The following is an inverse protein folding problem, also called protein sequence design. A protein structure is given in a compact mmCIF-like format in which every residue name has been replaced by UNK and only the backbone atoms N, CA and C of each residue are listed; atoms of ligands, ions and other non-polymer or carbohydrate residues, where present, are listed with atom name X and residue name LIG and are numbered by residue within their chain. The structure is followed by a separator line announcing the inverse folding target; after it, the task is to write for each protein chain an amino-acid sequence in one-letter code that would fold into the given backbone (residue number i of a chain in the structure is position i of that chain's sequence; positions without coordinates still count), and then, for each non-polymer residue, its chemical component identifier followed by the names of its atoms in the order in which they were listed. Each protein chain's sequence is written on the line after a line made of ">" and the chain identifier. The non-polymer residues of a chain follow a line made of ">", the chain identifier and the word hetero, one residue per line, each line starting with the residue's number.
data_IF_008570162053
#
_entry.id   IF_008570162053
#
_cell.length_a   1.000
_cell.length_b   1.000
_cell.length_c   1.000
_cell.angle_alpha   90.00
_cell.angle_beta   90.00
_cell.angle_gamma   90.00
#
_symmetry.space_group_name_H-M   'P 1'
#
loop_
_entity.id
_entity.type
_entity.pdbx_description
1 polymer ?
#
# COMPACT_ATOMS: atom_id res chain seq x y z
N UNK A 1 15.97 53.53 3.42
CA UNK A 1 16.14 52.26 3.16
C UNK A 1 14.84 51.12 3.12
N UNK A 2 13.73 51.35 2.45
CA UNK A 2 12.97 50.12 2.09
C UNK A 2 13.17 49.22 2.30
N UNK A 3 12.84 48.60 3.27
CA UNK A 3 12.80 47.28 3.79
C UNK A 3 11.83 46.40 2.71
N UNK A 4 12.14 46.00 1.42
CA UNK A 4 11.25 44.53 1.11
C UNK A 4 11.44 43.62 2.05
N UNK A 5 10.24 43.22 2.30
CA UNK A 5 9.85 42.06 2.77
C UNK A 5 10.61 41.14 2.15
N UNK A 6 11.54 40.54 3.09
CA UNK A 6 11.92 39.46 2.37
C UNK A 6 11.31 37.79 2.19
N UNK A 7 11.02 37.61 0.79
CA UNK A 7 10.14 36.40 0.08
C UNK A 7 10.46 35.23 0.86
N UNK A 8 9.79 34.66 1.57
CA UNK A 8 10.33 33.43 2.42
C UNK A 8 10.50 32.42 1.14
N UNK A 9 11.41 31.23 1.64
CA UNK A 9 11.40 29.95 0.71
C UNK A 9 10.57 29.44 0.61
N UNK A 10 9.43 29.35 1.11
CA UNK A 10 8.10 28.41 0.63
C UNK A 10 7.02 29.32 0.38
N UNK A 11 7.33 30.80 -0.14
CA UNK A 11 6.03 31.70 -0.28
C UNK A 11 5.78 31.07 -2.21
N UNK A 12 4.50 31.00 -2.01
CA UNK A 12 3.25 30.29 -3.24
C UNK A 12 4.35 29.05 -3.33
N UNK A 13 4.90 27.98 -2.07
CA UNK A 13 5.19 26.37 -2.61
C UNK A 13 4.00 25.67 -2.89
N UNK A 14 3.04 25.84 -2.38
CA UNK A 14 1.75 25.26 -3.01
C UNK A 14 1.28 25.29 -4.46
N UNK A 15 1.40 26.55 -4.57
CA UNK A 15 1.04 27.07 -6.33
C UNK A 15 2.27 26.30 -7.30
N UNK A 16 3.84 26.78 -7.05
CA UNK A 16 4.65 25.52 -7.75
C UNK A 16 4.66 24.34 -7.05
N UNK A 17 4.03 23.51 -6.42
CA UNK A 17 3.83 22.10 -6.48
C UNK A 17 2.67 21.88 -7.70
N UNK A 18 1.34 22.63 -7.86
CA UNK A 18 0.33 22.01 -8.36
C UNK A 18 0.73 22.09 -9.79
N UNK A 19 1.75 23.60 -10.62
CA UNK A 19 2.41 24.26 -11.77
C UNK A 19 3.50 22.87 -12.04
N UNK A 20 4.03 22.27 -11.08
CA UNK A 20 5.11 21.07 -11.72
C UNK A 20 4.16 20.03 -11.68
N UNK A 21 3.36 20.04 -11.60
CA UNK A 21 2.20 18.36 -11.41
C UNK A 21 1.39 18.73 -12.91
N UNK A 22 1.22 19.82 -13.63
CA UNK A 22 0.37 19.42 -14.45
C UNK A 22 0.16 19.08 -15.71
N UNK A 23 -0.88 18.41 -16.37
CA UNK A 23 -0.78 17.07 -17.36
C UNK A 23 0.27 17.87 -18.55
N UNK A 24 0.52 17.38 -19.22
CA UNK A 24 0.83 17.93 -20.62
C UNK A 24 0.32 18.16 -22.17
N UNK A 25 0.64 19.44 -22.61
CA UNK A 25 0.10 20.10 -23.43
C UNK A 25 -1.51 19.22 -24.46
N UNK A 26 -1.69 18.02 -24.14
CA UNK A 26 -2.57 16.72 -24.60
C UNK A 26 -3.46 16.86 -23.54
N UNK A 27 -3.58 17.52 -22.30
CA UNK A 27 -4.14 17.19 -21.20
C UNK A 27 -4.18 15.65 -20.61
N UNK A 28 -2.79 14.87 -21.23
CA UNK A 28 -2.30 13.51 -19.96
C UNK A 28 -1.34 13.60 -19.14
N UNK A 29 -1.62 12.99 -17.72
CA UNK A 29 -0.89 12.97 -16.92
C UNK A 29 0.82 12.25 -17.18
N UNK A 30 1.50 12.24 -17.47
CA UNK A 30 2.70 11.28 -17.85
C UNK A 30 4.08 11.81 -16.96
N UNK A 31 4.97 11.25 -16.58
CA UNK A 31 5.91 10.93 -16.11
C UNK A 31 5.51 11.50 -14.60
N UNK A 32 4.68 10.64 -14.05
CA UNK A 32 4.30 11.14 -12.38
C UNK A 32 5.31 10.85 -11.10
N UNK A 33 6.35 9.77 -11.75
CA UNK A 33 7.38 9.56 -10.77
C UNK A 33 8.19 10.74 -10.55
N UNK A 34 8.65 11.17 -11.84
CA UNK A 34 9.38 12.29 -12.39
C UNK A 34 8.96 13.50 -11.54
N UNK A 35 7.92 14.04 -11.85
CA UNK A 35 7.29 15.19 -11.15
C UNK A 35 7.05 14.80 -9.90
N UNK A 36 6.42 13.52 -9.37
CA UNK A 36 6.78 13.82 -7.78
C UNK A 36 8.30 13.92 -6.98
N UNK A 37 9.23 12.96 -7.47
CA UNK A 37 11.28 13.87 -7.46
C UNK A 37 11.02 15.23 -7.29
N UNK A 38 10.43 16.05 -8.33
CA UNK A 38 11.23 17.32 -8.75
C UNK A 38 10.58 18.11 -7.32
N UNK A 39 9.24 17.75 -7.31
CA UNK A 39 8.02 18.25 -5.92
C UNK A 39 9.06 18.28 -4.57
N UNK A 40 9.34 16.76 -4.81
CA UNK A 40 10.25 16.30 -3.08
C UNK A 40 11.87 17.10 -3.08
N UNK A 41 12.53 16.74 -4.47
CA UNK A 41 13.32 17.88 -4.16
C UNK A 41 13.41 19.66 -4.34
N UNK A 42 12.42 20.09 -4.52
CA UNK A 42 11.96 21.69 -4.21
C UNK A 42 11.83 21.85 -2.92
N UNK A 43 10.58 21.17 -2.51
CA UNK A 43 10.46 21.01 -1.13
C UNK A 43 11.28 20.89 -0.03
N UNK A 44 12.72 19.75 0.07
CA UNK A 44 13.91 19.84 0.98
C UNK A 44 14.28 20.64 0.65
N UNK A 45 14.58 21.41 -0.37
CA UNK A 45 15.15 22.62 -0.61
C UNK A 45 15.32 23.80 -0.01
N UNK A 46 13.12 24.19 -0.45
CA UNK A 46 12.70 25.48 0.28
C UNK A 46 12.69 25.28 1.65
N UNK A 47 12.70 23.89 2.28
CA UNK A 47 12.54 23.23 4.01
C UNK A 47 14.28 23.89 4.35
N UNK A 48 14.88 23.52 3.63
CA UNK A 48 16.44 23.77 4.25
C UNK A 48 17.13 25.08 4.36
N UNK A 49 16.48 25.87 3.35
CA UNK A 49 16.28 27.58 2.94
C UNK A 49 15.52 28.10 4.24
N UNK A 50 14.45 27.65 4.46
CA UNK A 50 13.62 27.96 5.49
C UNK A 50 14.49 27.59 7.43
N UNK A 51 14.97 26.69 6.92
CA UNK A 51 15.88 26.32 8.47
C UNK A 51 17.27 27.51 9.01
N UNK A 52 17.59 27.67 7.52
CA UNK A 52 18.54 28.54 7.43
C UNK A 52 18.49 29.77 7.73
N UNK A 53 17.22 30.31 7.02
CA UNK A 53 16.56 31.49 7.47
C UNK A 53 16.28 31.59 8.88
N UNK A 54 15.57 30.83 9.64
CA UNK A 54 14.81 30.80 10.93
C UNK A 54 16.03 30.95 12.21
N UNK A 55 16.97 30.06 11.77
CA UNK A 55 18.18 29.81 12.34
C UNK A 55 18.95 31.68 12.63
N UNK A 56 18.95 31.80 11.15
CA UNK A 56 19.24 33.47 11.63
C UNK A 56 18.39 34.21 12.21
N UNK A 57 17.28 34.30 11.92
CA UNK A 57 16.29 35.32 12.76
C UNK A 57 15.63 35.52 13.84
N UNK A 58 16.21 34.07 14.74
CA UNK A 58 15.76 33.68 16.06
C UNK A 58 17.14 34.70 17.35
N UNK A 59 16.40 35.00 18.36
CA UNK A 59 17.30 35.85 19.20
C UNK A 59 18.16 35.40 19.89
N UNK A 60 18.56 34.04 19.79
CA UNK A 60 19.50 33.47 20.30
C UNK A 60 20.84 32.61 19.29
N UNK A 61 21.96 32.19 19.63
CA UNK A 61 22.73 30.87 18.46
C UNK A 61 22.06 29.79 18.43
N UNK A 62 21.53 29.46 17.40
CA UNK A 62 21.36 27.72 17.31
C UNK A 62 22.57 27.31 16.43
N UNK A 63 23.25 25.92 17.99
CA UNK A 63 23.95 25.25 17.88
C UNK A 63 23.65 24.17 16.78
N UNK A 64 24.98 23.83 15.94
CA UNK A 64 25.33 22.82 15.11
C UNK A 64 24.49 21.44 15.39
N UNK A 65 25.00 21.26 16.68
CA UNK A 65 25.10 20.02 17.53
C UNK A 65 23.62 19.79 17.86
N UNK A 66 23.30 18.53 18.23
CA UNK A 66 21.84 18.56 19.03
C UNK A 66 20.54 18.55 18.95
N UNK A 67 20.11 19.35 17.66
CA UNK A 67 18.95 19.62 17.16
C UNK A 67 18.94 19.80 15.45
N UNK A 68 18.00 18.99 15.05
CA UNK A 68 17.89 18.68 13.66
C UNK A 68 16.23 19.17 13.23
N UNK A 69 16.13 18.77 12.04
CA UNK A 69 14.83 19.25 11.24
C UNK A 69 14.97 18.13 10.56
N UNK A 70 13.62 17.40 10.16
CA UNK A 70 13.32 16.09 8.99
C UNK A 70 12.34 15.97 9.14
N UNK A 71 12.25 15.51 7.76
CA UNK A 71 10.58 15.00 7.20
C UNK A 71 10.73 13.75 7.43
N UNK A 72 8.99 13.26 7.57
CA UNK A 72 8.43 11.59 7.68
C UNK A 72 7.81 11.51 7.06
N UNK A 73 6.94 9.71 6.60
CA UNK A 73 5.89 9.70 5.38
C UNK A 73 6.67 9.77 4.34
N UNK A 74 5.50 10.44 4.02
CA UNK A 74 4.66 10.78 2.09
C UNK A 74 6.54 11.32 1.67
N UNK A 75 6.96 12.79 2.19
CA UNK A 75 7.87 13.47 1.77
C UNK A 75 9.60 12.95 2.02
N UNK A 76 9.35 11.89 2.72
CA UNK A 76 10.73 11.68 3.01
C UNK A 76 10.67 10.47 2.17
N UNK A 77 9.41 9.83 2.15
CA UNK A 77 9.48 8.53 0.77
C UNK A 77 9.90 9.36 -0.55
N UNK A 78 9.57 10.24 -1.04
CA UNK A 78 9.92 10.84 -2.48
C UNK A 78 8.53 10.71 -2.97
N UNK A 79 7.33 10.63 -2.46
CA UNK A 79 6.10 10.53 -2.96
C UNK A 79 5.20 11.48 -2.84
N UNK A 80 5.67 12.93 -2.45
CA UNK A 80 4.77 13.89 -2.48
C UNK A 80 3.62 14.52 -3.60
N UNK A 81 2.53 14.42 -3.19
CA UNK A 81 1.44 15.11 -4.06
C UNK A 81 1.51 16.09 -3.96
N UNK A 82 0.62 17.18 -5.72
CA UNK A 82 0.73 18.13 -5.70
C UNK A 82 0.03 18.98 -4.55
N UNK A 83 -0.92 18.38 -3.76
CA UNK A 83 -1.76 19.14 -2.55
C UNK A 83 -1.49 18.50 -1.38
N UNK A 84 -0.01 17.23 -0.53
CA UNK A 84 -0.11 16.47 -0.21
C UNK A 84 0.40 17.25 0.89
N UNK A 85 0.12 17.18 2.42
CA UNK A 85 0.89 17.70 3.66
C UNK A 85 2.13 17.22 3.56
N UNK A 86 2.87 18.14 4.79
CA UNK A 86 4.02 18.16 4.95
C UNK A 86 4.20 17.53 6.32
N UNK A 87 4.53 16.07 6.16
CA UNK A 87 4.68 15.85 8.18
C UNK A 87 6.08 15.76 8.16
N UNK A 88 6.97 17.03 9.21
CA UNK A 88 7.74 17.30 9.55
C UNK A 88 8.17 17.63 10.99
N UNK A 89 8.99 17.38 11.30
CA UNK A 89 9.75 17.33 12.87
C UNK A 89 11.22 17.58 13.37
N UNK A 90 10.48 18.32 14.20
CA UNK A 90 12.51 18.70 15.23
C UNK A 90 12.54 18.04 15.98
N UNK A 91 14.07 17.43 15.93
CA UNK A 91 14.57 16.45 16.69
C UNK A 91 15.50 16.96 17.28
N UNK A 92 14.95 16.78 18.87
CA UNK A 92 16.72 17.84 19.78
C UNK A 92 17.04 17.06 20.48
N UNK A 93 18.31 17.11 21.29
CA UNK A 93 18.60 16.49 22.64
C UNK A 93 18.32 17.45 23.82
N UNK A 94 17.59 16.79 24.93
CA UNK A 94 17.74 17.85 26.16
C UNK A 94 18.90 18.84 26.11
N UNK A 95 18.50 20.11 27.14
CA UNK A 95 19.14 20.84 27.29
C UNK A 95 19.89 21.72 25.83
N UNK A 96 19.85 21.32 24.81
CA UNK A 96 20.51 22.10 23.13
C UNK A 96 19.86 23.53 23.47
N UNK A 97 18.54 23.23 23.75
CA UNK A 97 17.70 24.91 23.69
C UNK A 97 16.45 24.71 24.70
N UNK A 98 16.28 25.78 25.40
CA UNK A 98 15.30 25.98 26.58
C UNK A 98 13.82 25.94 25.58
N UNK A 99 12.53 25.49 26.57
CA UNK A 99 11.26 25.94 25.89
C UNK A 99 10.74 27.14 25.04
N UNK A 100 11.49 28.67 25.71
CA UNK A 100 11.42 29.30 24.99
C UNK A 100 11.93 29.42 23.13
N UNK A 101 12.96 29.18 23.48
CA UNK A 101 14.30 28.94 22.18
C UNK A 101 13.56 28.47 20.82
N UNK A 102 13.22 27.25 21.42
CA UNK A 102 12.68 26.08 20.69
C UNK A 102 11.10 26.51 19.99
N UNK A 103 10.18 27.02 21.05
CA UNK A 103 9.22 27.81 20.64
C UNK A 103 9.04 29.18 19.18
N UNK A 104 10.07 29.67 19.98
CA UNK A 104 10.79 30.69 18.86
C UNK A 104 11.31 30.28 17.45
N UNK A 105 12.16 29.43 17.89
CA UNK A 105 12.44 28.59 16.75
C UNK A 105 11.42 27.90 15.47
N UNK A 106 10.58 27.34 16.10
CA UNK A 106 9.61 26.35 16.15
C UNK A 106 8.66 27.13 15.29
N UNK A 107 8.21 28.51 15.45
CA UNK A 107 7.47 29.36 15.31
C UNK A 107 8.10 29.97 13.52
N UNK A 108 9.22 30.44 13.89
CA UNK A 108 9.74 31.14 12.72
C UNK A 108 9.79 29.84 11.44
N UNK A 109 9.47 28.46 11.63
CA UNK A 109 9.53 27.89 10.96
C UNK A 109 8.23 27.17 10.32
N UNK A 110 7.18 27.29 11.25
CA UNK A 110 5.76 27.08 10.86
C UNK A 110 4.97 28.02 10.61
N UNK A 111 4.87 28.65 11.02
CA UNK A 111 4.33 30.24 10.43
C UNK A 111 4.16 30.46 8.78
N UNK A 112 5.75 30.79 8.32
CA UNK A 112 5.88 30.73 7.08
C UNK A 112 5.09 29.52 6.01
N UNK A 113 5.31 28.48 6.50
CA UNK A 113 4.60 27.26 6.01
C UNK A 113 2.80 27.34 5.72
N UNK A 114 2.26 27.44 7.22
CA UNK A 114 0.48 27.56 6.92
C UNK A 114 0.24 29.40 6.49
N UNK A 115 1.74 30.55 6.19
CA UNK A 115 1.01 31.39 5.20
C UNK A 115 1.70 31.24 3.85
N UNK A 116 1.71 30.00 3.33
CA UNK A 116 1.89 29.31 2.18
C UNK A 116 1.07 28.73 1.64
N UNK A 117 0.00 28.10 2.27
CA UNK A 117 -1.34 27.19 2.63
C UNK A 117 -0.95 25.90 1.98
N UNK A 118 -0.15 25.36 2.83
CA UNK A 118 0.43 23.96 2.95
C UNK A 118 -0.21 23.36 4.01
N UNK A 119 -1.05 22.38 3.63
CA UNK A 119 -0.93 21.64 4.92
C UNK A 119 0.21 21.02 5.97
N UNK A 120 0.00 20.95 7.44
CA UNK A 120 1.15 20.75 7.76
C UNK A 120 1.13 19.66 9.23
N UNK A 121 1.20 18.61 8.75
CA UNK A 121 1.27 17.62 10.32
C UNK A 121 2.75 18.24 11.13
N UNK A 122 2.96 18.41 11.89
CA UNK A 122 4.58 18.65 12.73
C UNK A 122 4.44 18.43 14.56
N UNK A 123 5.73 18.07 14.61
CA UNK A 123 6.29 18.07 16.18
C UNK A 123 7.44 18.22 16.48
N UNK A 124 7.48 18.71 18.18
CA UNK A 124 9.01 18.97 18.37
C UNK A 124 9.03 17.91 19.10
N UNK A 125 10.39 17.06 19.11
CA UNK A 125 10.14 15.84 20.20
C UNK A 125 11.76 15.37 20.74
N UNK A 126 11.86 15.14 21.73
CA UNK A 126 13.44 14.63 22.00
C UNK A 126 13.64 13.13 20.94
N UNK A 127 14.87 12.38 21.31
CA UNK A 127 14.69 11.51 20.53
C UNK A 127 14.39 10.36 21.65
N UNK A 128 14.54 10.30 22.85
CA UNK A 128 13.74 9.62 23.50
C UNK A 128 11.87 9.58 23.50
N UNK A 129 11.63 10.53 23.09
CA UNK A 129 9.98 10.37 22.90
C UNK A 129 9.77 10.40 21.62
N UNK A 130 10.79 10.41 20.56
CA UNK A 130 10.54 10.02 18.93
C UNK A 130 10.12 8.53 19.66
N UNK A 131 11.31 7.99 20.38
CA UNK A 131 10.87 6.10 19.96
C UNK A 131 10.19 5.42 21.03
N UNK A 132 9.68 6.67 22.19
CA UNK A 132 8.44 6.10 22.80
C UNK A 132 7.05 6.23 22.40
N UNK A 133 7.11 6.81 21.15
CA UNK A 133 5.58 7.11 20.59
C UNK A 133 5.76 6.23 19.65
N UNK A 134 6.95 5.74 19.10
CA UNK A 134 6.78 4.11 17.79
C UNK A 134 6.26 3.16 18.15
N UNK A 135 6.92 3.38 19.73
CA UNK A 135 6.23 1.68 21.10
C UNK A 135 4.73 1.82 20.95
N UNK A 136 4.14 3.13 20.96
CA UNK A 136 2.89 3.00 21.28
C UNK A 136 1.92 2.99 20.23
N UNK A 137 2.25 4.04 19.10
CA UNK A 137 1.73 4.48 17.83
C UNK A 137 2.02 3.68 16.47
N UNK A 138 1.14 2.52 16.02
CA UNK A 138 1.32 2.06 15.01
C UNK A 138 0.95 2.86 13.59
N UNK A 139 0.83 4.07 13.27
CA UNK A 139 0.46 5.07 12.24
C UNK A 139 1.96 5.46 12.56
N UNK A 140 2.21 6.36 13.66
CA UNK A 140 3.83 6.87 13.82
C UNK A 140 5.04 6.03 13.89
N UNK A 141 5.19 5.02 13.88
CA UNK A 141 5.87 3.88 13.63
C UNK A 141 6.41 3.88 12.40
N UNK A 142 5.40 3.45 11.61
CA UNK A 142 5.06 3.73 10.26
C UNK A 142 6.37 4.43 9.30
N UNK A 143 5.48 5.61 9.91
CA UNK A 143 5.76 7.12 9.49
C UNK A 143 7.44 7.17 9.72
N UNK A 144 7.69 6.79 10.76
CA UNK A 144 9.48 7.34 11.61
C UNK A 144 10.16 6.27 10.46
N UNK A 145 10.05 5.26 9.77
CA UNK A 145 10.19 4.11 9.10
C UNK A 145 11.08 4.85 7.80
N UNK A 146 10.53 5.95 7.69
CA UNK A 146 11.07 6.97 6.29
C UNK A 146 11.39 8.17 6.94
N UNK A 147 12.52 8.57 7.86
CA UNK A 147 13.04 9.13 8.14
C UNK A 147 13.62 9.78 7.28
N UNK A 148 13.76 11.32 6.90
CA UNK A 148 14.83 11.94 5.59
C UNK A 148 15.19 13.04 6.80
N UNK A 149 16.78 13.77 6.84
CA UNK A 149 17.35 14.74 7.17
C UNK A 149 16.90 16.25 6.13
N UNK A 150 16.50 16.98 6.75
CA UNK A 150 16.44 18.21 6.14
C UNK A 150 17.70 19.26 6.03
N UNK A 151 17.94 19.42 7.61
CA UNK A 151 18.69 20.58 8.01
C UNK A 151 18.97 20.07 9.45
N UNK A 152 20.00 21.16 10.18
CA UNK A 152 20.54 20.95 11.54
C UNK A 152 21.35 19.47 11.74
N UNK A 153 21.17 19.32 12.61
CA UNK A 153 22.60 18.08 12.99
C UNK A 153 21.55 16.79 12.03
N UNK A 154 21.71 16.40 11.49
CA UNK A 154 21.55 15.19 10.87
C UNK A 154 22.01 14.01 11.13
N UNK A 155 23.03 13.80 11.80
CA UNK A 155 23.72 12.77 12.42
C UNK A 155 22.65 12.61 13.85
N UNK A 156 22.02 13.33 14.68
CA UNK A 156 21.05 12.74 15.42
C UNK A 156 19.91 12.44 14.91
N UNK A 157 19.23 13.21 13.88
CA UNK A 157 18.32 12.41 12.58
C UNK A 157 18.51 11.25 12.57
N UNK A 158 19.54 10.61 11.78
CA UNK A 158 20.14 9.35 11.38
C UNK A 158 20.24 8.62 12.40
N UNK A 159 20.67 8.43 13.95
CA UNK A 159 20.98 7.97 14.61
C UNK A 159 19.48 7.43 15.42
N UNK A 160 18.66 8.67 14.98
CA UNK A 160 17.28 8.02 16.06
C UNK A 160 16.29 7.55 15.66
N UNK A 161 16.60 7.69 13.74
CA UNK A 161 16.03 6.74 12.96
C UNK A 161 16.39 5.25 13.21
N UNK A 162 17.95 5.36 12.58
CA UNK A 162 18.39 4.01 12.88
C UNK A 162 18.01 3.22 14.27
N UNK A 163 17.53 4.08 15.61
CA UNK A 163 17.51 3.42 16.96
C UNK A 163 15.71 2.93 16.64
N UNK A 164 15.38 3.32 15.92
CA UNK A 164 13.74 3.22 15.71
C UNK A 164 13.51 2.08 15.12
N UNK A 165 14.35 2.07 13.58
CA UNK A 165 14.25 0.45 13.13
C UNK A 165 14.71 -0.23 14.11
N UNK A 166 15.78 -0.09 15.06
CA UNK A 166 16.44 -1.48 15.21
C UNK A 166 15.27 -2.01 16.39
N UNK A 167 14.43 -0.89 16.77
CA UNK A 167 13.53 -1.16 17.97
C UNK A 167 12.28 -2.25 16.72
N UNK A 168 11.55 -1.55 16.09
CA UNK A 168 11.32 -2.20 14.98
C UNK A 168 11.31 -3.97 14.91
N UNK A 169 12.51 -3.97 14.31
CA UNK A 169 13.02 -5.55 14.27
C UNK A 169 12.87 -6.25 15.53
N UNK A 170 13.47 -5.48 16.79
CA UNK A 170 13.17 -6.33 17.66
C UNK A 170 11.68 -6.48 18.45
N UNK A 171 10.52 -5.75 17.88
CA UNK A 171 8.91 -5.65 18.25
C UNK A 171 8.44 -6.26 17.38
N UNK A 172 9.09 -7.14 15.88
CA UNK A 172 8.33 -7.78 14.83
C UNK A 172 7.48 -8.62 15.26
N UNK A 173 8.00 -9.57 16.09
CA UNK A 173 6.87 -10.28 16.32
C UNK A 173 5.61 -9.92 17.23
N UNK A 174 5.55 -9.06 18.14
CA UNK A 174 4.66 -8.19 18.93
C UNK A 174 3.78 -7.79 17.97
N UNK A 175 4.42 -6.76 16.68
CA UNK A 175 3.96 -6.12 16.28
C UNK A 175 3.22 -6.64 14.81
N UNK A 176 3.41 -7.88 14.43
CA UNK A 176 3.25 -8.31 12.85
C UNK A 176 1.11 -8.52 13.42
N UNK A 177 1.11 -8.96 14.17
CA UNK A 177 -0.67 -9.02 14.54
C UNK A 177 -1.35 -7.68 14.61
N UNK A 178 -0.81 -6.42 15.24
CA UNK A 178 -1.36 -5.49 15.37
C UNK A 178 -1.10 -4.65 13.93
N UNK A 179 -0.41 -5.08 13.19
CA UNK A 179 -0.58 -4.28 12.19
C UNK A 179 -1.57 -5.31 10.94
N UNK A 180 -1.65 -6.46 11.35
CA UNK A 180 -2.73 -7.39 10.21
C UNK A 180 -3.95 -7.12 10.78
N UNK A 181 -4.21 -6.44 12.45
CA UNK A 181 -5.67 -5.89 12.44
C UNK A 181 -5.95 -5.15 12.31
N UNK A 182 -5.02 -3.94 11.69
CA UNK A 182 -4.86 -2.29 11.45
C UNK A 182 -5.53 -2.57 9.77
N UNK A 183 -4.70 -4.03 8.91
CA UNK A 183 -5.07 -3.68 7.75
C UNK A 183 -6.84 -4.56 7.92
N UNK A 184 -7.02 -5.47 8.60
CA UNK A 184 -8.41 -5.58 9.10
C UNK A 184 -9.61 -4.64 9.32
N UNK A 185 -9.27 -4.00 10.12
CA UNK A 185 -9.95 -3.29 10.62
C UNK A 185 -10.59 -2.35 9.53
N UNK A 186 -9.62 -1.36 8.69
CA UNK A 186 -9.32 -0.62 7.65
C UNK A 186 -10.24 -1.19 6.28
N UNK A 187 -9.91 -2.31 6.09
CA UNK A 187 -11.08 -3.38 4.86
C UNK A 187 -12.35 -3.20 5.51
N UNK A 188 -12.80 -3.83 6.60
CA UNK A 188 -13.60 -3.44 7.28
C UNK A 188 -14.84 -1.80 7.36
N UNK A 189 -13.87 -1.32 7.41
CA UNK A 189 -14.53 0.40 7.33
C UNK A 189 -14.63 0.71 5.70
N UNK A 190 -13.61 0.91 5.18
CA UNK A 190 -13.30 1.44 3.73
C UNK A 190 -13.46 0.13 2.48
N UNK A 191 -13.58 -1.23 2.54
CA UNK A 191 -14.00 -1.87 1.84
C UNK A 191 -12.39 -2.04 0.83
N UNK A 192 -12.23 -2.54 -0.28
CA UNK A 192 -11.51 -2.95 -1.32
C UNK A 192 -11.66 -2.18 -2.33
N UNK A 193 -10.90 -1.54 -3.00
CA UNK A 193 -10.03 -0.45 -3.93
C UNK A 193 -10.63 -1.18 -5.67
N UNK A 194 -10.69 -2.55 -5.33
CA UNK A 194 -11.52 -3.02 -6.48
C UNK A 194 -12.97 -3.05 -7.04
N UNK A 195 -13.43 -3.09 -5.68
CA UNK A 195 -15.13 -3.58 -5.83
C UNK A 195 -15.75 -1.82 -5.45
N UNK A 196 -15.24 -0.82 -4.75
CA UNK A 196 -16.06 0.02 -4.13
C UNK A 196 -15.86 1.20 -5.02
N UNK A 197 -17.28 1.91 -5.52
CA UNK A 197 -17.28 2.95 -6.76
C UNK A 197 -16.86 4.33 -6.18
N UNK A 198 -16.92 4.36 -5.26
CA UNK A 198 -15.97 5.66 -4.81
C UNK A 198 -15.07 5.58 -3.80
N UNK A 199 -13.62 4.80 -4.07
CA UNK A 199 -12.63 4.55 -3.04
C UNK A 199 -12.50 5.38 -2.35
N UNK A 200 -12.22 5.40 -1.38
CA UNK A 200 -10.48 6.40 -0.83
C UNK A 200 -9.24 5.13 -1.55
N UNK A 201 -8.83 5.94 -2.09
CA UNK A 201 -7.13 5.30 -2.38
C UNK A 201 -6.12 4.85 -1.93
N UNK A 202 -6.38 5.73 -0.95
CA UNK A 202 -5.02 5.69 0.55
C UNK A 202 -5.90 4.47 1.49
N UNK A 203 -6.89 4.34 1.92
CA UNK A 203 -7.46 3.76 3.18
C UNK A 203 -7.74 2.63 2.80
N UNK A 204 -8.74 2.39 1.52
CA UNK A 204 -9.23 0.82 1.14
C UNK A 204 -8.10 -0.07 0.74
N UNK A 205 -8.52 -1.25 1.30
CA UNK A 205 -7.67 -2.40 0.83
C UNK A 205 -7.34 -2.72 -0.64
N UNK A 206 -6.17 -2.93 -0.79
CA UNK A 206 -5.19 -2.77 -1.67
C UNK A 206 -4.72 -1.15 -2.01
N UNK A 207 -5.16 -0.01 -1.43
CA UNK A 207 -4.68 1.07 -1.29
C UNK A 207 -3.37 1.84 -0.78
N UNK A 208 -2.83 2.68 -1.16
CA UNK A 208 -1.26 3.53 -0.38
C UNK A 208 -0.99 2.79 0.92
N UNK A 209 -2.17 2.70 1.54
CA UNK A 209 -1.77 2.33 3.44
C UNK A 209 -1.34 0.85 3.01
N UNK A 210 -1.88 -0.05 2.15
CA UNK A 210 -1.23 -1.06 2.22
C UNK A 210 0.42 -1.51 1.66
N UNK A 211 0.59 -0.67 0.99
CA UNK A 211 2.04 -0.44 0.34
C UNK A 211 2.49 -0.06 1.62
N UNK A 212 2.36 1.06 2.38
CA UNK A 212 2.90 1.03 4.03
C UNK A 212 3.27 0.31 4.54
N UNK A 213 2.13 -0.73 4.93
CA UNK A 213 2.10 -1.90 5.69
C UNK A 213 3.30 -2.89 4.97
N UNK A 214 3.40 -3.24 3.59
CA UNK A 214 4.29 -3.91 2.83
C UNK A 214 5.78 -3.17 3.20
N UNK A 215 5.98 -2.26 2.74
CA UNK A 215 7.42 -1.77 3.43
C UNK A 215 7.86 -1.94 4.96
N UNK A 216 6.74 -1.17 6.04
CA UNK A 216 7.06 -1.88 7.17
C UNK A 216 7.69 -3.56 7.26
N UNK A 217 6.51 -4.31 7.27
CA UNK A 217 6.64 -5.96 7.13
C UNK A 217 8.18 -5.99 6.82
N UNK A 218 9.03 -5.42 5.41
CA UNK A 218 10.03 -5.80 4.76
C UNK A 218 10.86 -5.27 5.78
N UNK A 219 10.65 -4.34 6.21
CA UNK A 219 11.77 -3.40 7.11
C UNK A 219 11.94 -4.07 8.41
N UNK A 220 10.79 -4.87 8.78
CA UNK A 220 11.18 -6.28 10.24
C UNK A 220 11.79 -6.90 9.69
N UNK A 221 12.35 -7.30 8.56
CA UNK A 221 13.18 -8.37 8.34
C UNK A 221 12.22 -9.65 8.23
N UNK A 222 10.95 -9.62 8.60
CA UNK A 222 10.21 -10.76 8.89
C UNK A 222 9.42 -11.59 7.24
N UNK A 223 9.88 -10.76 6.05
CA UNK A 223 9.78 -11.55 4.92
C UNK A 223 10.00 -9.80 3.83
N UNK A 224 10.88 -10.55 2.74
CA UNK A 224 10.76 -9.68 1.58
C UNK A 224 10.07 -8.78 1.37
N UNK A 225 10.05 -7.72 0.64
CA UNK A 225 9.07 -6.71 -0.18
C UNK A 225 9.13 -7.09 -1.49
N UNK A 226 8.07 -7.58 -2.14
CA UNK A 226 7.61 -7.41 -3.43
C UNK A 226 8.12 -6.44 -4.34
N UNK A 227 8.59 -6.70 -5.81
CA UNK A 227 9.72 -5.85 -6.81
C UNK A 227 8.25 -6.24 -8.03
N UNK A 228 8.83 -5.34 -9.34
CA UNK A 228 8.50 -5.18 -10.35
C UNK A 228 7.19 -5.25 -10.57
N UNK A 229 6.31 -5.57 -10.67
CA UNK A 229 4.96 -5.50 -10.85
C UNK A 229 3.45 -4.76 -9.75
N UNK A 230 4.52 -5.34 -8.95
CA UNK A 230 4.39 -4.18 -7.70
C UNK A 230 4.43 -3.07 -7.73
N UNK A 231 5.54 -2.68 -7.70
CA UNK A 231 6.31 -1.40 -7.89
C UNK A 231 5.69 -0.45 -8.96
N UNK A 232 5.36 -1.39 -9.78
CA UNK A 232 4.20 -0.42 -10.74
C UNK A 232 2.90 0.09 -10.29
N UNK A 233 2.31 -0.95 -9.92
CA UNK A 233 1.12 -0.79 -9.83
C UNK A 233 1.41 0.17 -8.44
N UNK A 234 1.73 0.11 -7.53
CA UNK A 234 2.12 1.57 -6.30
C UNK A 234 2.05 3.10 -7.13
N UNK A 235 3.25 2.36 -8.01
CA UNK A 235 3.49 3.94 -9.00
C UNK A 235 1.87 4.55 -10.05
N UNK A 236 1.80 4.09 -10.21
CA UNK A 236 0.48 4.17 -10.72
C UNK A 236 -0.66 4.55 -10.12
N UNK A 237 -0.99 3.85 -8.93
CA UNK A 237 -1.95 4.59 -7.76
C UNK A 237 -1.25 5.90 -7.10
N UNK A 238 -0.41 6.04 -7.56
CA UNK A 238 0.25 7.63 -6.86
C UNK A 238 -0.25 8.00 -8.02
N UNK A 239 -0.16 8.01 -9.48
CA UNK A 239 -0.23 9.44 -10.49
C UNK A 239 -1.81 9.23 -10.35
N UNK A 240 -2.53 8.21 -9.85
CA UNK A 240 -4.33 8.60 -10.30
C UNK A 240 -4.35 9.36 -8.77
N UNK A 241 -3.99 9.23 -7.76
CA UNK A 241 -3.75 10.29 -6.26
C UNK A 241 -3.30 11.82 -7.05
N UNK A 242 -2.57 11.88 -7.92
CA UNK A 242 -1.79 12.93 -8.34
C UNK A 242 -2.76 13.47 -9.20
N UNK A 243 -3.30 13.02 -10.01
CA UNK A 243 -4.39 13.02 -10.97
C UNK A 243 -6.13 13.87 -9.94
N UNK A 244 -6.29 12.76 -8.85
CA UNK A 244 -7.53 13.52 -7.70
C UNK A 244 -7.28 15.37 -7.45
N UNK A 245 -5.62 15.08 -6.89
CA UNK A 245 -5.24 16.78 -6.11
C UNK A 245 -5.44 17.47 -7.62
N UNK A 246 -5.30 17.31 -8.05
CA UNK A 246 -5.49 18.28 -9.16
C UNK A 246 -6.76 18.62 -9.83
N UNK A 247 -7.43 17.31 -9.76
CA UNK A 247 -8.95 18.03 -9.85
C UNK A 247 -9.90 18.04 -9.28
N UNK A 248 -9.44 17.62 -8.15
CA UNK A 248 -9.84 18.57 -6.33
C UNK A 248 -9.59 19.87 -5.90
N UNK A 249 -8.45 20.20 -6.65
CA UNK A 249 -7.64 21.57 -6.25
C UNK A 249 -7.28 21.76 -4.38
N UNK A 250 -7.36 20.11 -4.24
CA UNK A 250 -6.72 19.76 -2.74
C UNK A 250 -6.56 18.78 -2.10
N UNK A 251 -5.65 18.11 -1.04
CA UNK A 251 -5.51 16.63 -0.30
C UNK A 251 -6.76 15.95 -0.39
N UNK A 252 -6.88 14.95 -1.26
CA UNK A 252 -8.04 14.45 -0.94
C UNK A 252 -7.73 12.88 -1.95
N UNK A 253 -7.83 12.03 -1.06
CA UNK A 253 -8.03 10.15 -1.48
C UNK A 253 -9.45 9.55 -2.08
N UNK A 254 -10.29 10.58 -1.92
CA UNK A 254 -11.61 10.05 -2.47
C UNK A 254 -11.84 10.07 -3.88
N UNK A 255 -11.76 9.14 -4.50
CA UNK A 255 -11.99 9.00 -6.08
C UNK A 255 -13.91 9.17 -6.35
N UNK A 256 -14.17 10.43 -5.93
CA UNK A 256 -15.53 11.34 -5.78
C UNK A 256 -16.20 10.89 -7.06
N UNK A 257 -17.43 10.60 -7.43
CA UNK A 257 -18.14 10.60 -8.98
C UNK A 257 -17.72 11.70 -9.46
N UNK A 258 -17.73 12.51 -9.36
CA UNK A 258 -17.61 14.39 -10.01
C UNK A 258 -16.24 14.17 -10.82
N UNK A 259 -15.31 13.86 -10.16
CA UNK A 259 -13.91 13.75 -10.41
C UNK A 259 -13.29 12.63 -11.35
N UNK A 260 -14.07 11.34 -11.33
CA UNK A 260 -13.69 10.06 -12.02
C UNK A 260 -13.57 9.96 -13.89
N UNK A 261 -14.12 11.13 -14.06
CA UNK A 261 -14.74 11.57 -16.07
C UNK A 261 -13.27 12.53 -16.32
N UNK A 262 -12.87 12.87 -15.38
CA UNK A 262 -11.81 13.92 -15.57
C UNK A 262 -10.23 13.45 -15.52
N UNK A 263 -10.48 12.81 -14.41
CA UNK A 263 -9.31 11.92 -13.72
C UNK A 263 -8.73 10.53 -14.42
N UNK A 264 -9.65 10.11 -15.44
CA UNK A 264 -9.89 9.35 -16.80
C UNK A 264 -9.34 9.81 -17.59
N UNK A 265 -9.15 10.86 -17.84
CA UNK A 265 -9.20 11.26 -19.17
C UNK A 265 -7.33 12.01 -19.10
N UNK A 266 -7.10 12.63 -17.86
CA UNK A 266 -5.82 12.79 -17.34
C UNK A 266 -4.90 11.96 -17.27
N UNK A 267 -5.17 10.23 -17.22
CA UNK A 267 -4.26 9.30 -17.35
C UNK A 267 -4.29 8.67 -18.35
N UNK A 268 -5.08 9.27 -19.65
CA UNK A 268 -4.91 8.86 -20.79
C UNK A 268 -6.01 7.52 -21.36
N UNK A 269 -7.23 7.10 -20.34
CA UNK A 269 -8.10 6.54 -20.40
C UNK A 269 -9.14 6.44 -21.31
N UNK A 270 -9.07 7.78 -21.86
CA UNK A 270 -10.39 8.68 -22.96
C UNK A 270 -10.06 8.41 -24.36
N UNK A 271 -10.48 7.21 -24.40
CA UNK A 271 -9.71 6.76 -25.86
C UNK A 271 -10.69 7.94 -26.80
N UNK A 272 -10.23 8.73 -27.67
CA UNK A 272 -10.93 9.48 -29.16
C UNK A 272 -11.77 8.63 -30.06
N UNK A 273 -11.37 7.33 -30.29
CA UNK A 273 -12.38 7.08 -31.22
C UNK A 273 -13.61 6.44 -30.51
N UNK A 274 -13.78 6.72 -29.69
CA UNK A 274 -15.35 6.59 -28.80
C UNK A 274 -16.08 7.70 -29.46
N UNK A 275 -17.54 7.04 -29.39
CA UNK A 275 -18.41 8.35 -29.91
C UNK A 275 -18.62 9.41 -29.02
N UNK A 276 -18.24 10.62 -29.02
CA UNK A 276 -18.04 11.57 -28.05
C UNK A 276 -18.94 11.74 -26.57
N UNK A 277 -20.34 11.68 -27.13
CA UNK A 277 -21.65 11.07 -25.99
C UNK A 277 -21.42 9.61 -25.06
N UNK A 278 -20.44 9.26 -25.49
CA UNK A 278 -20.63 7.90 -24.32
C UNK A 278 -18.72 7.93 -24.16
N UNK A 279 -17.77 8.75 -24.38
CA UNK A 279 -16.59 8.44 -24.40
C UNK A 279 -16.33 8.90 -22.21
N UNK A 280 -17.08 9.69 -21.67
CA UNK A 280 -17.06 9.64 -20.65
C UNK A 280 -17.78 8.55 -19.56
N UNK A 281 -18.44 7.78 -20.18
CA UNK A 281 -19.16 6.85 -19.93
C UNK A 281 -17.74 5.42 -19.82
N UNK A 282 -16.97 5.12 -21.06
CA UNK A 282 -16.55 4.31 -21.35
C UNK A 282 -15.13 4.72 -20.17
N UNK A 283 -14.70 6.15 -20.32
CA UNK A 283 -13.24 6.31 -19.63
C UNK A 283 -13.46 6.03 -18.21
N UNK A 284 -14.77 6.26 -17.50
CA UNK A 284 -15.10 5.81 -16.36
C UNK A 284 -14.66 4.51 -15.86
N UNK A 285 -15.67 3.21 -16.73
CA UNK A 285 -15.41 1.70 -16.85
C UNK A 285 -13.68 1.82 -16.89
N UNK A 286 -12.89 2.34 -17.76
CA UNK A 286 -11.43 1.67 -17.85
C UNK A 286 -10.99 2.45 -16.96
N UNK A 287 -11.10 2.92 -15.88
CA UNK A 287 -10.77 4.10 -14.37
C UNK A 287 -11.30 2.72 -13.72
N UNK A 288 -12.59 2.12 -13.66
CA UNK A 288 -12.55 1.37 -12.34
C UNK A 288 -11.94 -0.33 -12.82
N UNK A 289 -11.51 -0.16 -13.61
CA UNK A 289 -10.52 -1.71 -14.32
C UNK A 289 -9.31 -1.38 -13.96
N UNK A 290 -8.95 0.02 -14.01
CA UNK A 290 -7.53 0.11 -13.38
C UNK A 290 -7.42 -0.09 -12.11
N UNK A 291 -8.15 1.04 -11.80
CA UNK A 291 -8.28 1.04 -10.12
C UNK A 291 -8.01 -0.50 -9.61
N UNK A 292 -9.00 -1.46 -9.94
CA UNK A 292 -9.33 -2.66 -9.67
C UNK A 292 -8.27 -3.84 -10.20
N UNK A 293 -7.57 -3.54 -11.00
CA UNK A 293 -5.97 -4.28 -11.11
C UNK A 293 -4.94 -3.56 -10.43
N UNK A 294 -4.99 -2.47 -10.17
CA UNK A 294 -3.70 -2.21 -9.06
C UNK A 294 -4.54 -2.38 -7.78
N UNK A 295 -5.60 -2.60 -7.09
CA UNK A 295 -6.23 -3.12 -5.89
C UNK A 295 -6.19 -4.01 -5.63
N UNK A 296 -5.79 -5.10 -6.94
CA UNK A 296 -6.00 -6.68 -6.81
C UNK A 296 -4.33 -7.07 -6.60
N UNK A 297 -3.57 -6.31 -6.82
CA UNK A 297 -1.92 -6.51 -6.98
C UNK A 297 -1.51 -6.32 -5.93
N UNK A 298 -1.59 -4.74 -5.16
CA UNK A 298 -1.36 -4.33 -3.93
C UNK A 298 -1.94 -5.36 -2.78
N UNK A 299 -2.96 -5.41 -2.65
CA UNK A 299 -4.11 -6.69 -2.12
C UNK A 299 -3.13 -7.95 -1.77
N UNK A 300 -2.77 -8.55 -3.06
CA UNK A 300 -2.33 -9.54 -3.08
C UNK A 300 -0.79 -9.66 -2.32
N UNK A 301 -0.51 -8.47 -2.78
CA UNK A 301 1.49 -8.40 -2.33
C UNK A 301 1.43 -7.99 -0.51
N UNK A 302 0.50 -7.47 -0.08
CA UNK A 302 0.82 -7.28 1.17
C UNK A 302 -0.18 -8.64 1.74
N UNK A 303 -0.83 -10.11 1.64
CA UNK A 303 -1.74 -11.42 1.96
C UNK A 303 -0.25 -11.79 1.67
N UNK A 304 0.33 -12.16 0.58
CA UNK A 304 1.47 -12.92 0.46
C UNK A 304 2.74 -12.75 1.44
N UNK A 305 2.74 -11.25 1.44
CA UNK A 305 4.06 -11.08 2.41
C UNK A 305 3.78 -10.81 4.17
N UNK A 306 2.92 -10.56 4.50
CA UNK A 306 1.96 -11.18 5.99
C UNK A 306 2.28 -12.78 6.32
N UNK A 307 1.79 -13.73 4.69
CA UNK A 307 1.86 -15.10 4.85
C UNK A 307 3.64 -15.57 5.11
N UNK A 308 4.21 -15.01 4.49
CA UNK A 308 5.56 -15.22 4.46
C UNK A 308 6.30 -14.71 6.26
N UNK A 309 5.71 -13.55 6.39
CA UNK A 309 6.42 -13.23 7.98
C UNK A 309 5.67 -14.03 8.99
N UNK A 310 4.78 -14.09 8.72
CA UNK A 310 3.64 -15.61 9.78
C UNK A 310 4.67 -16.42 9.95
N UNK A 311 4.72 -17.19 8.80
CA UNK A 311 5.83 -18.16 8.69
C UNK A 311 7.00 -18.14 8.91
N UNK A 312 7.71 -17.44 9.02
CA UNK A 312 8.94 -16.82 9.66
C UNK A 312 8.69 -16.70 11.51
N UNK A 313 8.03 -16.39 11.70
CA UNK A 313 7.93 -16.54 13.20
C UNK A 313 7.42 -18.18 13.73
N UNK A 314 7.13 -18.57 12.83
CA UNK A 314 6.46 -20.36 13.58
C UNK A 314 7.54 -20.99 13.39
N UNK A 315 8.16 -20.88 12.21
CA UNK A 315 9.74 -21.95 12.38
C UNK A 315 11.36 -21.48 12.92
N UNK A 316 11.12 -19.80 13.52
CA UNK A 316 12.16 -19.61 14.37
C UNK A 316 12.32 -21.21 15.03
N UNK A 317 13.21 -22.09 15.46
CA UNK A 317 14.13 -23.02 16.20
C UNK A 317 14.41 -21.88 17.40
N UNK A 318 14.27 -21.88 18.70
CA UNK A 318 14.88 -21.68 19.88
C UNK A 318 16.48 -21.76 19.60
N UNK A 319 16.84 -20.73 19.62
CA UNK A 319 18.21 -19.93 19.87
C UNK A 319 19.34 -20.93 20.28
N UNK A 320 18.90 -21.51 21.30
CA UNK A 320 19.62 -22.45 22.44
C UNK A 320 19.95 -23.95 21.42
N UNK A 321 19.72 -24.13 20.49
CA UNK A 321 20.50 -25.30 19.46
C UNK A 321 21.50 -24.88 18.76
N UNK A 322 21.80 -23.64 18.98
CA UNK A 322 23.43 -23.20 17.95
C UNK A 322 24.55 -24.47 19.14
N UNK A 323 23.90 -23.98 20.29
CA UNK A 323 25.35 -24.82 21.18
C UNK A 323 25.44 -26.31 21.11
N UNK A 324 24.48 -27.03 20.78
CA UNK A 324 24.09 -28.47 21.23
C UNK A 324 24.96 -28.58 19.55
N UNK A 325 25.06 -27.73 18.39
CA UNK A 325 25.69 -28.42 17.41
C UNK A 325 27.02 -29.32 17.14
N UNK A 326 27.71 -28.60 18.19
CA UNK A 326 28.89 -29.21 18.22
C UNK A 326 29.43 -30.42 18.78
N UNK A 327 28.42 -31.09 19.61
CA UNK A 327 28.53 -32.58 20.32
C UNK A 327 27.74 -33.29 19.45
N UNK A 328 27.09 -33.43 18.45
CA UNK A 328 26.85 -34.62 17.97
C UNK A 328 26.88 -35.08 16.69
N UNK A 329 27.69 -35.41 15.51
CA UNK A 329 27.55 -36.05 14.75
C UNK A 329 26.54 -37.45 14.64
N UNK A 330 25.11 -37.26 14.38
CA UNK A 330 24.21 -38.17 14.24
C UNK A 330 23.06 -37.39 13.23
N UNK A 331 23.15 -38.23 12.02
CA UNK A 331 22.25 -37.75 11.01
C UNK A 331 21.03 -37.49 11.48
N UNK A 332 21.00 -36.46 11.53
CA UNK A 332 19.15 -35.76 11.97
C UNK A 332 18.80 -36.14 10.66
N UNK A 333 17.99 -37.27 10.28
CA UNK A 333 16.97 -36.85 9.05
C UNK A 333 15.79 -35.54 9.19
N UNK A 334 16.54 -34.47 8.07
CA UNK A 334 15.10 -33.90 8.25
C UNK A 334 14.03 -34.44 8.36
N UNK A 335 12.81 -34.36 9.11
CA UNK A 335 11.17 -34.91 8.76
C UNK A 335 11.04 -34.02 7.34
N UNK A 336 10.30 -34.39 6.80
CA UNK A 336 9.66 -33.98 5.11
C UNK A 336 8.42 -33.13 5.49
N UNK A 337 8.32 -32.57 4.72
CA UNK A 337 7.35 -31.60 5.28
C UNK A 337 5.65 -32.17 5.20
N UNK A 338 5.21 -32.35 6.30
CA UNK A 338 3.53 -33.25 6.21
C UNK A 338 2.55 -32.38 5.71
N UNK A 339 1.81 -32.76 4.53
CA UNK A 339 1.05 -32.63 3.60
C UNK A 339 -0.39 -33.88 4.08
N UNK A 340 -1.12 -33.10 4.39
CA UNK A 340 -2.48 -33.85 4.33
C UNK A 340 -3.60 -33.42 3.16
N UNK A 341 -3.09 -34.36 2.23
CA UNK A 341 -4.04 -34.08 1.10
C UNK A 341 -5.15 -34.72 1.34
N UNK A 342 -6.35 -33.76 0.97
CA UNK A 342 -7.58 -33.55 1.22
C UNK A 342 -8.57 -33.58 -0.35
N UNK A 343 -8.50 -33.75 -0.57
CA UNK A 343 -8.66 -33.76 -2.18
C UNK A 343 -7.21 -34.35 -3.54
N UNK A 344 -7.42 -35.13 -4.53
CA UNK A 344 -6.40 -34.91 -5.52
C UNK A 344 -6.07 -33.93 -6.09
N UNK A 345 -4.49 -33.62 -6.07
CA UNK A 345 -4.21 -32.53 -6.19
C UNK A 345 -3.78 -31.80 -5.37
N UNK A 346 -4.45 -31.48 -4.38
CA UNK A 346 -4.47 -30.26 -3.05
C UNK A 346 -4.41 -30.98 -1.51
N UNK A 347 -3.41 -30.28 -0.99
CA UNK A 347 -3.32 -30.96 0.20
C UNK A 347 -3.34 -29.63 1.24
N UNK A 348 -3.50 -30.03 2.56
CA UNK A 348 -3.53 -28.84 3.25
C UNK A 348 -2.18 -28.56 4.17
N UNK A 349 -1.12 -27.84 4.32
CA UNK A 349 -0.14 -27.27 5.25
C UNK A 349 0.14 -26.54 5.91
N UNK A 350 0.44 -26.04 6.92
CA UNK A 350 0.45 -24.77 8.07
C UNK A 350 -0.85 -24.36 7.47
N UNK A 351 -1.88 -24.43 7.61
CA UNK A 351 -2.82 -23.50 7.68
C UNK A 351 -3.53 -23.54 5.99
N UNK A 352 -2.48 -23.61 5.00
CA UNK A 352 -2.84 -22.91 3.78
C UNK A 352 -3.44 -24.13 2.92
N UNK A 353 -4.28 -23.94 2.07
CA UNK A 353 -3.86 -25.17 0.73
C UNK A 353 -3.11 -24.95 -0.48
N UNK A 354 -2.14 -26.22 -0.54
CA UNK A 354 -1.05 -26.15 -1.53
C UNK A 354 -1.09 -27.42 -2.25
N UNK A 355 -0.50 -27.15 -3.25
CA UNK A 355 -0.42 -28.32 -4.41
C UNK A 355 -0.17 -29.86 -3.73
N UNK A 356 -0.52 -30.71 -3.78
CA UNK A 356 -0.22 -32.02 -3.18
C UNK A 356 1.25 -32.28 -3.76
N UNK A 357 1.87 -33.52 -3.38
CA UNK A 357 3.03 -33.72 -3.71
C UNK A 357 3.09 -34.60 -5.24
N UNK A 358 3.62 -34.42 -6.21
CA UNK A 358 3.07 -34.73 -7.50
C UNK A 358 1.75 -34.34 -8.44
N UNK A 359 1.54 -33.22 -8.02
CA UNK A 359 0.23 -32.66 -8.77
C UNK A 359 0.80 -32.35 -9.55
N UNK A 360 0.38 -31.92 -10.97
CA UNK A 360 1.06 -31.75 -12.39
C UNK A 360 -0.47 -30.42 -12.66
N UNK A 361 -0.47 -29.71 -12.37
CA UNK A 361 -1.18 -28.11 -12.69
C UNK A 361 -1.53 -28.20 -14.22
N UNK A 362 -0.47 -28.25 -14.91
CA UNK A 362 -0.62 -28.20 -16.53
C UNK A 362 -0.83 -30.09 -17.17
N UNK A 363 -1.44 -30.87 -16.82
CA UNK A 363 -1.95 -32.14 -17.16
C UNK A 363 -2.91 -32.08 -16.26
N UNK A 364 -3.94 -31.45 -15.26
CA UNK A 364 -5.13 -31.34 -14.66
C UNK A 364 -5.97 -30.52 -15.00
N UNK A 365 -6.76 -30.27 -15.94
CA UNK A 365 -8.03 -29.47 -16.19
C UNK A 365 -8.91 -29.07 -14.90
N UNK A 366 -9.02 -30.16 -13.98
CA UNK A 366 -9.86 -29.61 -12.67
C UNK A 366 -9.92 -29.52 -11.41
N UNK A 367 -8.02 -29.14 -11.68
CA UNK A 367 -7.02 -28.81 -10.33
C UNK A 367 -7.72 -27.49 -9.82
N UNK A 368 -7.98 -26.56 -10.33
CA UNK A 368 -8.10 -25.26 -9.99
C UNK A 368 -10.04 -25.49 -9.78
N UNK A 369 -10.33 -25.80 -10.49
CA UNK A 369 -11.82 -25.80 -9.41
C UNK A 369 -11.88 -26.87 -8.56
N UNK A 370 -11.54 -28.22 -8.08
CA UNK A 370 -11.36 -28.85 -6.92
C UNK A 370 -10.50 -27.88 -6.11
N UNK A 371 -9.32 -27.52 -6.04
CA UNK A 371 -8.73 -26.34 -5.39
C UNK A 371 -9.26 -24.98 -4.85
N UNK A 372 -10.38 -24.58 -5.68
CA UNK A 372 -11.71 -23.37 -5.26
C UNK A 372 -12.07 -24.18 -4.18
N UNK A 373 -13.22 -25.40 -5.20
CA UNK A 373 -14.51 -25.99 -3.51
C UNK A 373 -13.67 -26.42 -1.86
N UNK A 374 -12.28 -26.85 -2.55
CA UNK A 374 -11.55 -27.25 -1.23
C UNK A 374 -11.61 -25.86 -0.32
N UNK A 375 -10.82 -24.75 -0.62
CA UNK A 375 -10.66 -23.62 -0.34
C UNK A 375 -12.13 -22.96 0.38
N UNK A 376 -13.21 -23.23 -0.16
CA UNK A 376 -14.65 -22.51 0.29
C UNK A 376 -14.98 -23.71 1.58
N UNK A 377 -14.92 -25.03 1.38
CA UNK A 377 -15.37 -25.72 2.02
C UNK A 377 -14.34 -26.14 3.51
N UNK A 378 -13.31 -25.54 3.44
CA UNK A 378 -12.89 -26.05 4.29
C UNK A 378 -12.50 -24.30 5.15
N UNK A 379 -12.80 -23.02 4.25
CA UNK A 379 -12.34 -21.97 4.89
C UNK A 379 -10.95 -21.72 4.84
N UNK A 380 -9.98 -22.24 4.27
CA UNK A 380 -8.97 -21.98 4.11
C UNK A 380 -8.41 -21.18 3.02
N UNK A 381 -7.30 -20.42 3.16
CA UNK A 381 -6.72 -19.45 1.94
C UNK A 381 -5.90 -20.51 0.81
N UNK A 382 -5.70 -20.01 -0.21
CA UNK A 382 -4.80 -21.21 -1.17
C UNK A 382 -3.36 -20.09 -1.23
N UNK A 383 -2.55 -21.02 -0.46
CA UNK A 383 -0.80 -20.10 -0.69
C UNK A 383 -0.61 -19.48 -2.40
N UNK A 384 -0.04 -17.91 -1.86
CA UNK A 384 0.07 -17.31 -3.05
C UNK A 384 0.49 -18.02 -4.86
N UNK A 385 1.90 -18.86 -4.55
CA UNK A 385 2.24 -19.47 -5.27
C UNK A 385 1.61 -20.60 -5.81
N UNK A 386 1.13 -21.18 -5.16
CA UNK A 386 -0.09 -22.33 -5.67
C UNK A 386 -1.26 -21.64 -6.37
N UNK A 387 -1.72 -20.59 -5.98
CA UNK A 387 -2.37 -19.92 -6.77
C UNK A 387 -1.96 -19.39 -8.19
N UNK A 388 -0.55 -19.02 -8.40
CA UNK A 388 0.30 -18.66 -10.03
C UNK A 388 0.60 -19.87 -10.30
N UNK A 389 0.58 -21.30 -9.58
CA UNK A 389 0.54 -22.07 -10.72
C UNK A 389 -0.94 -23.00 -10.78
N UNK A 390 -1.77 -22.29 -10.70
CA UNK A 390 -3.15 -22.71 -11.21
C UNK A 390 -3.41 -22.08 -12.95
N UNK A 391 -2.78 -21.36 -12.91
CA UNK A 391 -2.69 -20.79 -14.45
C UNK A 391 -2.65 -21.98 -15.45
N UNK A 392 -1.49 -22.46 -14.69
CA UNK A 392 -1.30 -23.62 -15.97
C UNK A 392 -2.01 -24.71 -16.20
N UNK A 393 -2.74 -24.86 -15.41
CA UNK A 393 -4.37 -25.57 -15.62
C UNK A 393 -4.75 -25.53 -17.00
N UNK A 394 -4.66 -26.62 -17.98
CA UNK A 394 -5.71 -26.74 -19.49
C UNK A 394 -7.11 -25.97 -19.04
N UNK A 395 -7.26 -25.49 -20.31
CA UNK A 395 -9.18 -25.26 -20.53
C UNK A 395 -9.27 -26.56 -21.81
N UNK A 396 -10.12 -27.53 -21.59
CA UNK A 396 -10.96 -28.34 -22.31
C UNK A 396 -11.94 -27.80 -23.44
N UNK A 397 -12.42 -27.86 -24.66
CA UNK A 397 -13.20 -27.58 -25.07
C UNK A 397 -14.65 -28.12 -24.21
N UNK A 398 -14.71 -29.31 -23.73
CA UNK A 398 -15.94 -29.66 -22.96
C UNK A 398 -15.24 -29.39 -21.32
N UNK A 399 -14.89 -28.37 -21.03
CA UNK A 399 -14.63 -28.54 -19.38
C UNK A 399 -16.14 -28.41 -18.84
N UNK A 400 -17.01 -28.36 -18.67
CA UNK A 400 -18.79 -28.37 -18.47
C UNK A 400 -18.77 -30.00 -18.28
N UNK A 401 -18.31 -31.03 -18.07
CA UNK A 401 -18.95 -32.34 -17.73
C UNK A 401 -19.53 -32.10 -16.42
N UNK A 402 -20.26 -33.16 -16.12
CA UNK A 402 -20.65 -33.67 -14.81
C UNK A 402 -20.58 -33.29 -13.62
N UNK A 403 -18.92 -33.95 -13.70
CA UNK A 403 -18.26 -33.90 -12.68
C UNK A 403 -18.35 -32.25 -12.41
N UNK A 404 -17.51 -31.71 -13.35
CA UNK A 404 -16.84 -29.98 -13.47
C UNK A 404 -18.14 -29.31 -13.07
N UNK A 405 -19.54 -29.79 -13.48
CA UNK A 405 -20.30 -28.97 -12.84
C UNK A 405 -20.91 -29.08 -11.73
N UNK A 406 -20.99 -30.30 -11.01
CA UNK A 406 -21.16 -30.51 -9.21
C UNK A 406 -19.90 -29.85 -8.95
N UNK A 407 -18.45 -29.92 -9.40
CA UNK A 407 -17.37 -28.69 -8.49
C UNK A 407 -17.78 -27.66 -8.49
N UNK A 408 -18.43 -27.23 -9.44
CA UNK A 408 -18.68 -25.82 -9.93
C UNK A 408 -19.87 -25.38 -8.67
N UNK A 409 -21.25 -26.27 -8.58
CA UNK A 409 -22.05 -25.67 -7.96
C UNK A 409 -22.04 -26.09 -6.43
N UNK A 410 -20.91 -26.69 -5.97
CA UNK A 410 -20.24 -26.87 -4.61
C UNK A 410 -19.12 -26.00 -4.34
N UNK A 411 -18.50 -25.19 -5.32
CA UNK A 411 -17.83 -23.86 -5.30
C UNK A 411 -19.23 -22.65 -4.33
N UNK A 412 -19.62 -22.19 -5.69
CA UNK A 412 -21.24 -21.55 -5.60
C UNK A 412 -21.85 -21.71 -4.14
N UNK A 413 -21.90 -22.81 -3.84
CA UNK A 413 -22.68 -23.30 -2.05
C UNK A 413 -21.80 -23.26 -1.30
N UNK A 414 -20.38 -22.65 -1.07
CA UNK A 414 -19.82 -22.18 0.22
C UNK A 414 -19.49 -21.04 0.69
N UNK A 415 -21.40 -20.52 0.66
CA UNK A 415 -21.33 -19.62 1.53
C UNK A 415 -20.41 -18.19 1.87
N UNK A 416 -20.62 -17.88 2.65
CA UNK A 416 -19.45 -16.93 3.27
C UNK A 416 -17.88 -16.80 2.78
N UNK A 417 -17.76 -18.07 2.64
CA UNK A 417 -16.33 -18.44 2.01
C UNK A 417 -15.87 -18.01 0.51
N UNK A 418 -17.35 -18.03 -0.39
CA UNK A 418 -17.13 -17.58 -1.53
C UNK A 418 -15.97 -16.74 -2.07
N UNK A 419 -16.63 -15.47 -1.40
CA UNK A 419 -16.18 -14.30 -1.42
C UNK A 419 -14.42 -14.36 -1.91
N UNK A 420 -14.01 -14.85 -0.73
CA UNK A 420 -12.58 -14.98 -0.45
C UNK A 420 -11.98 -15.88 -1.70
N UNK A 421 -12.25 -16.97 -2.11
CA UNK A 421 -12.46 -17.74 -2.71
C UNK A 421 -12.01 -17.54 -4.29
N UNK A 422 -13.34 -16.82 -4.58
CA UNK A 422 -13.63 -16.29 -5.77
C UNK A 422 -12.43 -14.96 -6.28
N UNK A 423 -12.22 -14.12 -5.36
CA UNK A 423 -10.93 -12.89 -5.74
C UNK A 423 -9.84 -13.63 -5.23
N UNK A 424 -9.43 -14.85 -5.33
CA UNK A 424 -8.06 -15.34 -5.19
C UNK A 424 -8.33 -15.89 -6.40
N UNK A 425 -9.24 -16.93 -7.12
CA UNK A 425 -8.84 -17.44 -8.50
C UNK A 425 -9.09 -16.48 -9.35
N UNK A 426 -10.17 -15.34 -8.90
CA UNK A 426 -10.50 -14.50 -9.84
C UNK A 426 -8.92 -13.52 -10.23
N UNK A 427 -7.96 -12.95 -9.16
CA UNK A 427 -6.68 -12.60 -9.21
C UNK A 427 -6.47 -13.11 -10.30
N UNK A 428 -5.93 -14.44 -10.56
CA UNK A 428 -5.02 -15.36 -11.44
C UNK A 428 -6.05 -15.78 -12.65
N UNK A 429 -6.89 -14.64 -13.03
CA UNK A 429 -7.65 -14.93 -14.27
C UNK A 429 -8.72 -16.36 -14.41
N UNK A 430 -8.85 -17.05 -13.49
CA UNK A 430 -9.62 -18.41 -13.84
C UNK A 430 -11.04 -18.21 -14.43
N UNK A 431 -11.98 -17.62 -13.27
CA UNK A 431 -12.83 -17.55 -13.49
C UNK A 431 -13.14 -17.09 -14.81
N UNK A 432 -12.83 -15.65 -15.64
CA UNK A 432 -12.34 -15.87 -17.10
C UNK A 432 -12.58 -16.44 -17.97
N UNK A 433 -11.78 -17.63 -17.74
CA UNK A 433 -10.82 -18.43 -18.73
C UNK A 433 -12.04 -19.96 -18.59
N UNK A 434 -12.67 -19.59 -17.37
CA UNK A 434 -14.08 -20.97 -17.27
C UNK A 434 -15.31 -20.00 -17.96
N UNK A 435 -15.46 -19.22 -17.86
CA UNK A 435 -16.99 -18.61 -18.68
C UNK A 435 -16.19 -17.24 -18.43
N UNK A 436 -16.05 -16.87 -20.16
CA UNK A 436 -15.81 -15.68 -21.08
C UNK A 436 -16.46 -14.62 -20.92
N UNK A 437 -17.51 -14.65 -20.67
CA UNK A 437 -19.16 -13.63 -20.13
C UNK A 437 -18.59 -13.04 -18.83
N UNK A 438 -17.84 -13.71 -18.11
CA UNK A 438 -17.22 -12.94 -16.65
C UNK A 438 -16.38 -11.73 -16.29
N UNK A 439 -15.77 -12.31 -18.30
CA UNK A 439 -14.52 -10.29 -18.85
C UNK A 439 -15.56 -9.45 -18.82
N UNK A 440 -16.76 -9.65 -19.20
CA UNK A 440 -17.71 -8.62 -19.18
C UNK A 440 -18.47 -8.26 -18.06
N UNK A 441 -18.48 -8.56 -17.06
CA UNK A 441 -19.14 -8.11 -16.19
C UNK A 441 -17.86 -7.53 -14.91
N UNK A 442 -16.98 -8.13 -15.38
CA UNK A 442 -15.71 -8.01 -14.35
C UNK A 442 -15.57 -6.58 -14.15
N UNK A 443 -15.32 -5.87 -13.32
CA UNK A 443 -14.92 -4.58 -12.88
C UNK A 443 -15.73 -3.16 -13.41
N UNK A 444 -16.71 -3.91 -13.66
CA UNK A 444 -17.56 -2.90 -14.49
C UNK A 444 -18.39 -2.07 -12.89
N UNK A 445 -18.35 -1.15 -12.86
CA UNK A 445 -19.12 -0.20 -12.33
C UNK A 445 -20.88 -0.21 -12.18
N UNK A 446 -21.33 0.10 -11.22
CA UNK A 446 -22.77 -0.30 -11.46
C UNK A 446 -23.40 1.17 -11.64
N UNK A 447 -24.17 1.49 -12.75
CA UNK A 447 -24.53 2.79 -13.25
C UNK A 447 -25.60 3.35 -11.97
N UNK A 448 -26.62 2.47 -11.25
CA UNK A 448 -27.02 2.81 -9.88
C UNK A 448 -26.02 3.37 -8.90
N UNK A 449 -26.70 4.17 -8.84
CA UNK A 449 -25.65 5.40 -7.17
C UNK A 449 -26.55 4.47 -5.96
N UNK A 450 -27.49 3.53 -6.03
CA UNK A 450 -27.83 2.54 -4.56
C UNK A 450 -26.77 1.52 -4.38
N UNK A 451 -25.91 1.08 -5.59
CA UNK A 451 -24.92 0.46 -5.61
C UNK A 451 -23.66 0.40 -5.29
N UNK A 452 -23.09 -0.21 -3.67
CA UNK A 452 -22.16 0.19 -3.42
C UNK A 452 -20.75 -0.67 -4.09
N UNK A 453 -21.04 -1.37 -5.14
CA UNK A 453 -19.64 -2.29 -5.14
C UNK A 453 -19.82 -2.33 -7.16
N UNK A 454 -19.18 -3.07 -7.75
CA UNK A 454 -19.24 -3.37 -9.16
C UNK A 454 -20.09 -4.51 -9.59
N UNK A 455 -20.40 -4.72 -10.20
CA UNK A 455 -21.42 -5.96 -10.75
C UNK A 455 -21.08 -7.13 -10.79
N UNK A 456 -19.93 -7.64 -10.75
CA UNK A 456 -18.86 -9.04 -10.52
C UNK A 456 -18.91 -8.92 -9.30
N UNK A 457 -18.92 -8.12 -8.21
CA UNK A 457 -18.80 -8.18 -6.98
C UNK A 457 -19.99 -8.13 -6.26
N UNK A 458 -20.84 -7.90 -6.80
CA UNK A 458 -22.30 -7.74 -6.48
C UNK A 458 -23.44 -9.17 -6.36
N UNK A 459 -22.74 -9.76 -7.98
CA UNK A 459 -23.13 -11.26 -8.35
C UNK A 459 -22.60 -12.23 -7.37
N UNK A 460 -21.21 -12.36 -6.54
CA UNK A 460 -21.03 -13.30 -6.29
C UNK A 460 -21.13 -13.02 -4.76
N UNK A 461 -21.50 -12.03 -4.42
CA UNK A 461 -21.55 -11.38 -2.63
C UNK A 461 -23.60 -11.60 -2.70
N UNK A 462 -24.27 -11.84 -3.61
CA UNK A 462 -25.70 -12.30 -3.91
C UNK A 462 -25.97 -13.63 -3.25
N UNK A 463 -24.65 -14.15 -4.64
CA UNK A 463 -24.52 -16.07 -4.67
C UNK A 463 -24.14 -16.51 -3.23
N UNK A 464 -23.19 -16.20 -2.53
CA UNK A 464 -22.67 -16.24 -1.48
C UNK A 464 -24.07 -15.88 0.14
N UNK A 465 -25.04 -15.24 -0.47
CA UNK A 465 -25.60 -15.90 1.10
C UNK A 465 -27.06 -16.32 0.53
N UNK A 466 -26.89 -17.12 -0.80
CA UNK A 466 -28.13 -18.11 -0.89
C UNK A 466 -27.82 -19.23 -0.29
#
# INVERSE_FOLDING_TARGET
>A
MTDEPMTSAVDGLKQRFMDMSQPDDDGVYRNGATKRKARTELAMQCLTELWNAACKDVSFPVPDSGIGFAAVGSLARGQLGPSSDLDLVIIYEPRTLNDQQLNELANKLWYPLWDSGLDLDHSIRTRAQCEEVTDHDLPAAMGWLDVKPIAGDTALITTTATSILERWRKAARKRLPELLDSAKARLDEFGRLQYVNQPDIKEARGGLRDSVLVSALAASWLADRPHGIYDEAVERLLDVRDCIHLVAGKDTNLMLTPYQAKVAAMLGLADPTWPENERAAYSIDDLQTLLARIGRRISFSLDSTASRAEHSLTHEKPRFAFFQMFSQRSGGKREAPQFDVVVPGVAKHEGELVLAPGAEPAKDAKLALRMAVAAGEFGLPINPSTLVNLKRCPIHDNQWNDESRELFIRLLACGSNLMEVWESIDFVDIPGRWMPEWLGVRNRPSASAAHRYTIDRHMVEVTSRL
#
